data_IF_447364615123
#
_entry.id   IF_447364615123
#
_cell.length_a   1.000
_cell.length_b   1.000
_cell.length_c   1.000
_cell.angle_alpha   90.00
_cell.angle_beta   90.00
_cell.angle_gamma   90.00
#
_symmetry.space_group_name_H-M   'P 1'
#
loop_
_entity.id
_entity.type
_entity.pdbx_description
1 polymer ?
#
# COMPACT_ATOMS: atom_id res chain seq x y z
N UNK A 1 33.68 12.02 -23.78
CA UNK A 1 33.24 13.01 -25.20
C UNK A 1 31.93 13.29 -25.10
N UNK A 2 31.12 14.58 -24.22
CA UNK A 2 29.69 14.55 -24.09
C UNK A 2 29.37 15.64 -25.54
N UNK A 3 28.72 14.78 -26.68
CA UNK A 3 28.37 15.30 -27.88
C UNK A 3 26.85 16.42 -27.68
N UNK A 4 26.95 17.60 -27.84
CA UNK A 4 25.48 18.00 -27.65
C UNK A 4 24.93 17.41 -29.11
N UNK A 5 23.45 17.37 -28.39
CA UNK A 5 22.43 16.33 -29.67
C UNK A 5 21.55 18.21 -29.70
N UNK A 6 21.23 18.49 -30.91
CA UNK A 6 20.20 19.73 -31.17
C UNK A 6 19.40 20.02 -30.61
N UNK A 7 19.37 19.36 -29.36
CA UNK A 7 17.64 19.90 -28.60
C UNK A 7 19.04 20.58 -27.18
N UNK A 8 20.11 19.91 -27.19
CA UNK A 8 20.90 20.93 -25.95
C UNK A 8 21.64 22.35 -26.78
N UNK A 9 22.13 22.37 -28.16
CA UNK A 9 22.34 23.19 -28.46
C UNK A 9 21.42 24.15 -28.36
N UNK A 10 20.37 24.02 -29.39
CA UNK A 10 18.89 25.43 -28.79
C UNK A 10 18.64 25.55 -27.75
N UNK A 11 18.70 24.72 -26.68
CA UNK A 11 18.87 25.35 -25.03
C UNK A 11 19.78 26.43 -25.06
N UNK A 12 21.24 25.95 -25.27
CA UNK A 12 22.28 26.86 -24.93
C UNK A 12 21.90 28.43 -25.81
N UNK A 13 21.57 27.89 -26.96
CA UNK A 13 21.14 29.43 -28.02
C UNK A 13 19.92 30.02 -27.28
N UNK A 14 19.24 29.46 -26.35
CA UNK A 14 18.11 30.11 -26.09
C UNK A 14 18.40 30.95 -24.73
N UNK A 15 19.43 30.55 -23.90
CA UNK A 15 19.91 30.59 -23.03
C UNK A 15 19.45 29.89 -21.26
N UNK A 16 18.70 28.59 -21.97
CA UNK A 16 18.41 28.10 -20.72
C UNK A 16 19.41 27.24 -20.21
N UNK A 17 20.46 26.79 -21.03
CA UNK A 17 21.80 26.82 -20.41
C UNK A 17 22.76 27.45 -20.57
N UNK A 18 23.58 27.54 -19.17
CA UNK A 18 24.42 27.93 -19.38
C UNK A 18 26.23 27.05 -19.76
N UNK A 19 26.98 28.03 -20.95
CA UNK A 19 28.49 26.99 -21.13
C UNK A 19 29.14 27.80 -20.03
N UNK A 20 29.78 26.95 -18.76
CA UNK A 20 30.81 27.17 -18.02
C UNK A 20 32.25 27.53 -17.97
N UNK A 21 32.61 26.59 -19.45
CA UNK A 21 33.79 26.47 -19.91
C UNK A 21 34.23 25.42 -20.91
N UNK A 22 35.14 24.66 -21.61
CA UNK A 22 35.67 24.10 -21.99
C UNK A 22 36.67 23.03 -20.94
N UNK A 23 36.40 21.95 -21.03
CA UNK A 23 37.49 20.91 -20.88
C UNK A 23 39.00 20.57 -22.02
N UNK A 24 39.98 20.25 -21.12
CA UNK A 24 41.02 19.80 -21.91
C UNK A 24 41.34 18.95 -23.77
N UNK A 25 39.51 18.59 -23.96
CA UNK A 25 39.89 18.24 -24.96
C UNK A 25 38.51 18.77 -26.05
N UNK A 26 38.43 20.05 -25.44
CA UNK A 26 37.68 21.15 -26.14
C UNK A 26 35.45 20.55 -25.87
N UNK A 27 35.80 19.64 -25.34
CA UNK A 27 33.97 19.59 -25.53
C UNK A 27 33.53 20.57 -23.60
N UNK A 28 32.25 21.05 -24.13
CA UNK A 28 31.42 22.39 -23.48
C UNK A 28 31.01 21.43 -22.06
N UNK A 29 31.21 22.24 -21.32
CA UNK A 29 31.22 22.48 -19.66
C UNK A 29 29.99 23.32 -19.68
N UNK A 30 28.93 22.63 -19.22
CA UNK A 30 28.12 23.21 -19.14
C UNK A 30 27.43 23.28 -17.52
N UNK A 31 26.51 24.29 -17.29
CA UNK A 31 25.70 24.55 -15.65
C UNK A 31 24.66 23.38 -15.77
N UNK A 32 24.66 22.68 -15.67
CA UNK A 32 23.58 21.32 -15.45
C UNK A 32 22.82 21.44 -13.91
N UNK A 33 23.09 22.57 -12.98
CA UNK A 33 22.71 22.59 -11.87
C UNK A 33 21.28 22.95 -11.82
N UNK A 34 20.56 23.49 -12.74
CA UNK A 34 19.06 23.60 -13.19
C UNK A 34 18.77 22.55 -13.98
N UNK A 35 19.09 21.57 -15.14
CA UNK A 35 18.66 21.16 -15.84
C UNK A 35 18.36 19.72 -15.71
N UNK A 36 17.03 19.03 -15.50
CA UNK A 36 16.88 17.75 -15.11
C UNK A 36 16.59 17.07 -16.97
N UNK A 37 17.88 16.13 -17.10
CA UNK A 37 17.58 15.75 -18.66
C UNK A 37 16.52 14.83 -18.13
N UNK A 38 15.27 14.85 -19.20
CA UNK A 38 14.14 13.86 -19.52
C UNK A 38 14.23 13.25 -20.24
N UNK A 39 14.73 12.12 -20.08
CA UNK A 39 14.95 11.18 -21.72
C UNK A 39 13.54 10.18 -21.61
N UNK A 40 12.79 10.32 -22.86
CA UNK A 40 11.92 8.94 -23.17
C UNK A 40 12.45 7.53 -22.80
N UNK A 41 12.03 6.92 -22.00
CA UNK A 41 12.59 5.34 -21.91
C UNK A 41 12.24 4.41 -22.54
N UNK A 42 13.47 4.19 -23.43
CA UNK A 42 13.25 3.14 -24.61
C UNK A 42 12.39 1.54 -24.17
N UNK A 43 12.52 1.27 -25.25
CA UNK A 43 10.74 -0.16 -24.97
C UNK A 43 11.58 -1.34 -24.23
N UNK A 44 13.04 -1.25 -24.53
CA UNK A 44 13.74 -2.49 -23.86
C UNK A 44 14.48 -1.61 -22.55
N UNK A 45 14.38 -2.12 -21.10
CA UNK A 45 15.20 -1.80 -20.66
C UNK A 45 16.09 -3.18 -19.77
N UNK A 46 17.34 -2.57 -20.00
CA UNK A 46 18.72 -3.56 -20.18
C UNK A 46 19.99 -2.87 -19.28
N UNK A 47 18.78 -2.65 -17.58
CA UNK A 47 20.00 -1.95 -16.57
C UNK A 47 19.92 -3.79 -15.36
N UNK A 48 21.22 -3.55 -15.13
CA UNK A 48 21.86 -4.68 -14.25
C UNK A 48 20.68 -4.64 -12.95
N UNK A 49 20.02 -3.35 -12.63
CA UNK A 49 18.98 -3.58 -11.19
C UNK A 49 17.40 -4.44 -11.76
N UNK A 50 17.46 -4.48 -12.97
CA UNK A 50 15.80 -5.26 -13.38
C UNK A 50 16.65 -6.73 -13.22
N UNK A 51 17.44 -7.34 -13.69
CA UNK A 51 17.73 -8.96 -13.28
C UNK A 51 17.36 -9.15 -12.20
N UNK A 52 16.06 -10.12 -12.43
CA UNK A 52 15.35 -11.05 -11.44
C UNK A 52 16.38 -12.10 -10.35
N UNK A 53 17.26 -12.23 -11.12
CA UNK A 53 18.14 -12.79 -10.26
C UNK A 53 18.60 -11.92 -8.72
N UNK A 54 19.47 -10.90 -9.42
CA UNK A 54 19.95 -10.14 -8.22
C UNK A 54 18.89 -8.83 -7.57
N UNK A 55 18.27 -8.61 -8.26
CA UNK A 55 17.27 -7.61 -7.30
C UNK A 55 15.81 -8.28 -6.95
N UNK A 56 15.58 -9.35 -7.63
CA UNK A 56 14.49 -10.58 -6.83
C UNK A 56 14.83 -11.73 -6.03
N UNK A 57 15.29 -12.57 -6.72
CA UNK A 57 15.72 -13.94 -6.15
C UNK A 57 16.82 -13.50 -4.41
N UNK A 58 17.87 -12.92 -5.15
CA UNK A 58 18.95 -12.98 -3.92
C UNK A 58 18.58 -11.96 -2.87
N UNK A 59 17.92 -10.72 -3.78
CA UNK A 59 17.14 -10.15 -2.51
C UNK A 59 16.38 -10.96 -1.61
N UNK A 60 15.19 -11.75 -2.28
CA UNK A 60 13.95 -12.60 -1.16
C UNK A 60 15.08 -13.39 -0.72
N UNK A 61 16.13 -14.04 -0.81
CA UNK A 61 16.94 -14.88 -0.40
C UNK A 61 17.43 -14.59 1.06
N UNK A 62 17.55 -13.03 1.51
CA UNK A 62 18.11 -12.59 2.77
C UNK A 62 17.30 -11.85 3.32
N UNK A 63 16.06 -11.19 2.64
CA UNK A 63 14.37 -10.97 3.08
C UNK A 63 13.93 -12.40 4.23
N UNK A 64 14.09 -13.71 3.30
CA UNK A 64 13.21 -14.82 3.57
C UNK A 64 14.30 -15.94 3.66
N UNK A 65 15.23 -16.32 4.30
CA UNK A 65 16.41 -17.25 3.87
C UNK A 65 15.52 -18.91 4.17
N UNK A 66 14.54 -18.91 4.65
CA UNK A 66 14.24 -20.22 5.10
C UNK A 66 12.36 -20.33 4.07
N UNK A 67 12.33 -19.33 3.23
CA UNK A 67 11.64 -19.81 1.98
C UNK A 67 11.78 -19.37 0.95
N UNK A 68 10.53 -20.22 -0.14
CA UNK A 68 10.88 -19.92 -1.21
C UNK A 68 10.08 -19.44 -2.07
N UNK A 69 10.15 -18.72 -2.96
CA UNK A 69 9.11 -18.16 -4.00
C UNK A 69 9.47 -18.31 -5.41
N UNK A 70 8.70 -18.44 -6.25
CA UNK A 70 9.10 -18.59 -7.77
C UNK A 70 9.64 -17.59 -8.21
N UNK A 71 10.40 -17.18 -9.00
CA UNK A 71 10.48 -15.81 -10.10
C UNK A 71 9.89 -14.70 -9.28
N UNK A 72 10.68 -14.30 -8.24
CA UNK A 72 10.42 -12.96 -8.06
C UNK A 72 10.63 -12.02 -8.54
N UNK A 73 10.09 -10.73 -9.21
CA UNK A 73 10.23 -9.62 -9.83
C UNK A 73 11.47 -9.01 -9.14
N UNK A 74 12.13 -8.26 -9.58
CA UNK A 74 13.18 -7.32 -8.89
C UNK A 74 12.67 -6.14 -8.42
N UNK A 75 13.32 -5.68 -7.25
CA UNK A 75 12.60 -4.71 -6.14
C UNK A 75 12.88 -3.29 -7.01
N UNK A 76 14.05 -3.19 -7.97
CA UNK A 76 14.96 -2.17 -8.46
C UNK A 76 13.99 -2.01 -9.57
N UNK A 77 13.59 -2.93 -10.35
CA UNK A 77 12.45 -3.06 -12.01
C UNK A 77 11.49 -2.37 -11.44
N UNK A 78 10.92 -3.08 -10.37
CA UNK A 78 9.43 -2.06 -9.69
C UNK A 78 9.17 -1.14 -9.35
N UNK A 79 10.62 -0.39 -8.86
CA UNK A 79 10.63 0.60 -7.89
C UNK A 79 10.98 2.00 -9.69
N UNK A 80 11.80 1.69 -10.24
CA UNK A 80 11.78 2.54 -11.56
C UNK A 80 10.60 2.56 -12.29
N UNK A 81 9.69 1.22 -12.25
CA UNK A 81 8.30 1.35 -13.19
C UNK A 81 7.48 2.08 -12.39
N UNK A 82 7.67 2.55 -11.20
CA UNK A 82 6.81 3.47 -10.72
C UNK A 82 7.28 4.61 -10.56
N UNK A 83 8.80 4.91 -10.07
CA UNK A 83 9.09 5.98 -10.81
C UNK A 83 8.44 7.25 -12.00
N UNK A 84 7.95 5.96 -13.05
CA UNK A 84 7.55 6.85 -14.03
C UNK A 84 6.30 7.49 -13.94
N UNK A 85 5.28 7.25 -13.27
CA UNK A 85 3.68 7.34 -13.05
C UNK A 85 3.78 7.81 -11.68
N UNK A 86 4.51 7.80 -10.78
CA UNK A 86 4.41 8.76 -9.76
C UNK A 86 5.73 9.84 -8.80
N UNK A 87 6.56 9.22 -9.40
CA UNK A 87 7.44 10.34 -9.15
C UNK A 87 7.33 11.83 -8.49
N UNK A 88 6.41 12.17 -9.28
CA UNK A 88 5.95 13.62 -8.86
C UNK A 88 4.66 13.24 -8.33
N UNK A 89 3.99 12.29 -7.74
CA UNK A 89 3.07 12.25 -6.76
C UNK A 89 3.52 11.46 -5.24
N UNK A 90 3.83 12.64 -4.58
CA UNK A 90 4.52 11.87 -3.36
C UNK A 90 3.70 11.23 -2.01
N UNK A 91 2.33 11.45 -2.57
CA UNK A 91 1.10 10.69 -1.54
C UNK A 91 0.26 9.59 -2.94
N UNK A 92 0.79 9.17 -3.97
CA UNK A 92 -0.10 8.26 -4.64
C UNK A 92 -0.13 7.45 -4.29
N UNK A 93 -1.36 6.57 -4.25
CA UNK A 93 -1.98 5.26 -4.08
C UNK A 93 -1.79 4.27 -4.80
N UNK A 94 -0.67 3.01 -5.08
CA UNK A 94 -0.21 1.80 -5.44
C UNK A 94 -1.50 0.63 -5.03
N UNK A 95 -2.00 0.23 -6.47
CA UNK A 95 -2.54 -1.14 -6.14
C UNK A 95 -2.24 -2.38 -6.66
N UNK A 96 -2.04 -3.36 -6.11
CA UNK A 96 -1.59 -4.84 -6.91
C UNK A 96 -2.39 -5.66 -6.64
N UNK A 97 -3.31 -6.46 -7.16
CA UNK A 97 -4.61 -7.22 -7.47
C UNK A 97 -3.68 -8.70 -7.07
N UNK A 98 -1.80 -8.78 -7.62
CA UNK A 98 -1.86 -10.50 -7.99
C UNK A 98 -0.35 -9.89 -7.02
N UNK A 99 -0.29 -9.58 -5.65
CA UNK A 99 1.00 -9.16 -5.33
C UNK A 99 1.77 -10.10 -5.09
N UNK A 100 1.71 -11.74 -5.27
CA UNK A 100 2.59 -12.14 -5.24
C UNK A 100 3.81 -12.69 -4.25
N UNK A 101 4.73 -12.66 -4.78
CA UNK A 101 6.00 -12.23 -3.15
C UNK A 101 6.24 -10.43 -2.51
N UNK A 102 4.91 -9.94 -2.92
CA UNK A 102 4.85 -8.84 -2.34
C UNK A 102 5.62 -7.45 -2.47
N UNK A 103 6.45 -7.66 -3.76
CA UNK A 103 7.85 -7.06 -4.46
C UNK A 103 6.84 -5.82 -4.40
N UNK A 104 5.72 -5.14 -4.93
CA UNK A 104 5.17 -3.67 -4.85
C UNK A 104 4.98 -2.91 -3.89
N UNK A 105 4.40 -3.26 -2.86
CA UNK A 105 4.79 -3.05 -1.58
C UNK A 105 6.40 -2.88 -0.81
N UNK A 106 7.42 -3.60 -1.26
CA UNK A 106 8.50 -3.29 -1.03
C UNK A 106 9.35 -2.20 -1.98
N UNK A 107 9.10 -2.20 -3.19
CA UNK A 107 9.74 -0.88 -4.20
C UNK A 107 8.94 0.09 -3.62
N UNK A 108 8.10 0.41 -3.47
CA UNK A 108 6.96 1.50 -2.43
C UNK A 108 7.74 1.98 -1.70
N UNK A 109 7.78 1.27 -0.32
CA UNK A 109 8.67 1.57 0.61
C UNK A 109 10.32 1.79 0.01
N UNK A 110 10.83 1.97 -1.11
CA UNK A 110 12.31 1.59 -1.34
C UNK A 110 12.13 3.59 -1.71
N UNK A 111 11.04 3.69 -2.85
CA UNK A 111 10.83 5.00 -3.53
C UNK A 111 10.46 5.81 -2.44
N UNK A 112 9.72 5.86 -1.51
CA UNK A 112 9.42 7.07 -0.33
C UNK A 112 10.51 6.80 0.40
N UNK A 113 11.73 6.21 0.70
CA UNK A 113 12.62 6.21 1.38
C UNK A 113 13.59 7.20 0.59
N UNK A 114 13.82 6.99 -0.61
CA UNK A 114 14.77 7.42 -1.75
C UNK A 114 14.57 9.17 -2.00
N UNK A 115 12.96 9.17 -1.87
CA UNK A 115 12.83 10.49 -2.22
C UNK A 115 11.96 11.49 -1.12
N UNK A 116 11.40 10.83 -0.25
CA UNK A 116 11.24 11.51 0.91
C UNK A 116 9.13 11.92 0.77
N UNK A 117 8.86 10.89 -0.08
CA UNK A 117 7.82 10.57 -0.06
C UNK A 117 6.89 9.76 1.05
N UNK A 118 5.30 9.65 0.33
CA UNK A 118 4.74 9.22 1.38
C UNK A 118 3.26 8.32 0.59
N UNK A 119 4.00 7.73 -0.46
CA UNK A 119 2.91 6.68 -1.06
C UNK A 119 2.56 5.37 -0.19
N UNK A 120 1.68 5.28 -0.80
CA UNK A 120 0.56 3.98 0.04
C UNK A 120 0.54 3.14 -1.11
N UNK A 121 0.47 1.53 -0.93
CA UNK A 121 0.29 0.83 -0.91
C UNK A 121 -0.76 -0.30 -0.78
N UNK A 122 -1.53 -0.90 -1.63
CA UNK A 122 -2.68 -2.05 -1.08
C UNK A 122 -2.37 -2.77 -2.09
N UNK A 123 -1.95 -4.21 -1.04
CA UNK A 123 -1.46 -5.57 -2.03
C UNK A 123 -2.75 -6.14 -1.37
N UNK A 124 -3.19 -6.84 -2.69
CA UNK A 124 -4.40 -7.93 -2.84
C UNK A 124 -3.69 -9.08 -3.32
N UNK A 125 -3.63 -10.30 -2.87
CA UNK A 125 -3.24 -11.88 -2.94
C UNK A 125 -4.84 -12.70 -2.12
N UNK A 126 -4.93 -13.81 -3.22
CA UNK A 126 -5.31 -15.17 -2.42
C UNK A 126 -4.11 -15.57 -1.33
N UNK A 127 -4.90 -16.81 -0.57
CA UNK A 127 -4.27 -17.13 0.29
C UNK A 127 -3.51 -18.61 -0.13
N UNK A 128 -3.20 -19.05 -1.58
CA UNK A 128 -3.11 -20.52 -1.52
C UNK A 128 -1.70 -20.51 -1.66
N UNK A 129 -1.71 -22.41 -1.58
CA UNK A 129 -0.58 -22.63 -1.95
C UNK A 129 0.32 -23.21 -2.71
N UNK A 130 1.43 -23.99 -3.00
CA UNK A 130 2.12 -23.91 -4.24
C UNK A 130 1.58 -25.82 -4.33
N UNK A 131 1.54 -26.03 -5.47
CA UNK A 131 1.13 -27.76 -5.80
C UNK A 131 2.06 -28.72 -5.33
N UNK A 132 3.21 -28.51 -5.07
CA UNK A 132 3.97 -29.32 -4.19
C UNK A 132 3.58 -29.58 -2.36
N UNK A 133 3.49 -28.83 -2.00
CA UNK A 133 3.05 -28.17 -0.62
C UNK A 133 1.77 -28.68 -0.25
N UNK A 134 0.94 -28.66 -1.42
CA UNK A 134 -0.53 -28.66 -1.28
C UNK A 134 -1.18 -30.55 -1.25
N UNK A 135 -0.24 -30.73 -2.13
CA UNK A 135 -0.33 -32.86 -2.57
C UNK A 135 0.77 -33.52 -1.44
N UNK A 136 1.79 -32.77 -0.34
CA UNK A 136 2.22 -33.20 1.08
C UNK A 136 1.04 -33.16 1.99
N UNK A 137 0.23 -31.83 2.43
CA UNK A 137 -0.45 -31.31 3.04
C UNK A 137 -1.92 -32.67 3.35
N UNK A 138 -2.14 -32.88 1.84
CA UNK A 138 -2.95 -33.69 1.40
C UNK A 138 -3.16 -35.03 1.56
N UNK A 139 -1.89 -35.50 1.41
CA UNK A 139 -1.27 -36.93 1.53
C UNK A 139 -0.71 -37.45 2.44
N UNK A 140 0.11 -36.52 3.30
CA UNK A 140 0.78 -37.16 4.32
C UNK A 140 -0.24 -36.26 6.08
N UNK A 141 -0.45 -34.77 5.50
CA UNK A 141 -0.98 -34.11 6.50
C UNK A 141 -2.26 -34.20 6.92
N UNK A 142 -2.86 -34.84 6.21
CA UNK A 142 -4.67 -34.76 5.76
C UNK A 142 -4.91 -33.56 6.16
N UNK A 143 -3.93 -32.64 5.77
CA UNK A 143 -5.13 -31.05 6.29
C UNK A 143 -5.99 -30.56 4.88
N UNK A 144 -7.08 -30.07 5.21
CA UNK A 144 -8.30 -29.61 4.34
C UNK A 144 -7.70 -27.69 3.88
N UNK A 145 -8.12 -27.16 3.28
CA UNK A 145 -7.76 -25.73 2.93
C UNK A 145 -8.54 -24.94 4.14
N UNK A 146 -9.46 -25.46 4.54
CA UNK A 146 -9.88 -24.78 5.64
C UNK A 146 -9.29 -24.35 6.97
N UNK A 147 -8.35 -25.80 7.14
CA UNK A 147 -7.51 -25.91 8.56
C UNK A 147 -6.74 -24.55 8.86
N UNK A 148 -6.71 -24.37 9.78
CA UNK A 148 -5.77 -22.75 10.29
C UNK A 148 -4.30 -23.26 9.74
N UNK A 149 -3.77 -24.54 10.20
CA UNK A 149 -2.52 -24.83 10.15
C UNK A 149 -2.12 -24.63 8.38
N UNK A 150 -2.98 -25.27 7.46
CA UNK A 150 -2.75 -24.98 6.16
C UNK A 150 -3.13 -23.52 5.11
N UNK A 151 -3.40 -22.58 6.57
CA UNK A 151 -4.07 -21.23 5.89
C UNK A 151 -2.49 -20.28 6.77
N UNK A 152 -1.97 -20.97 7.18
CA UNK A 152 -0.58 -20.50 7.88
C UNK A 152 0.63 -20.43 6.72
N UNK A 153 0.52 -21.54 5.66
CA UNK A 153 1.47 -21.53 4.52
C UNK A 153 1.12 -21.25 3.17
N UNK A 154 -0.16 -20.50 2.65
CA UNK A 154 -0.85 -19.63 2.18
C UNK A 154 0.25 -18.76 1.35
N UNK A 155 -0.02 -18.18 0.52
CA UNK A 155 1.52 -17.11 0.25
C UNK A 155 1.20 -15.34 0.51
N UNK A 156 -0.32 -15.35 0.95
CA UNK A 156 -0.41 -14.17 1.06
C UNK A 156 0.36 -14.04 2.76
N UNK A 157 -0.12 -15.03 3.48
CA UNK A 157 0.55 -14.95 5.02
C UNK A 157 1.86 -15.28 4.92
N UNK A 158 2.57 -16.33 4.12
CA UNK A 158 3.42 -17.08 4.28
C UNK A 158 5.09 -16.34 4.08
N UNK A 159 4.97 -15.71 2.81
CA UNK A 159 5.56 -15.36 1.94
C UNK A 159 5.11 -13.62 1.59
N UNK A 160 3.65 -13.18 1.42
CA UNK A 160 3.77 -11.90 0.95
C UNK A 160 4.25 -11.05 2.13
N UNK A 161 3.34 -11.08 3.63
CA UNK A 161 3.18 -10.66 4.58
C UNK A 161 4.70 -10.21 5.37
N UNK A 162 5.30 -11.58 4.83
CA UNK A 162 6.73 -11.66 5.90
C UNK A 162 7.71 -11.05 4.94
N UNK A 163 7.40 -10.92 3.51
CA UNK A 163 8.40 -9.99 3.38
C UNK A 163 8.16 -8.35 3.28
N UNK A 164 7.07 -8.07 3.72
CA UNK A 164 6.36 -6.56 4.04
C UNK A 164 6.98 -6.50 5.43
N UNK A 165 6.87 -7.64 6.66
CA UNK A 165 7.28 -7.20 7.83
C UNK A 165 8.68 -7.58 7.95
N UNK A 166 9.29 -8.01 6.94
CA UNK A 166 10.74 -8.37 7.14
C UNK A 166 11.57 -6.66 6.52
N UNK A 167 10.94 -6.40 5.58
CA UNK A 167 11.66 -4.71 5.07
C UNK A 167 11.12 -3.92 5.59
N UNK A 168 9.72 -3.66 6.33
CA UNK A 168 9.65 -3.07 7.53
C UNK A 168 10.48 -2.64 9.01
N UNK A 169 11.03 -3.90 9.05
CA UNK A 169 12.10 -4.03 10.20
C UNK A 169 13.04 -4.21 10.45
N UNK A 170 13.83 -4.67 9.07
CA UNK A 170 15.08 -4.99 9.11
C UNK A 170 15.76 -6.15 9.23
N UNK A 171 14.46 -7.19 9.85
CA UNK A 171 14.66 -8.54 10.37
C UNK A 171 14.27 -9.19 9.32
N UNK A 172 15.24 -10.34 9.50
CA UNK A 172 14.48 -11.45 8.23
C UNK A 172 13.67 -12.43 8.71
N UNK A 173 12.88 -13.54 8.41
CA UNK A 173 12.27 -14.30 8.66
C UNK A 173 12.78 -15.08 9.66
N UNK A 174 13.82 -15.20 9.98
CA UNK A 174 14.53 -16.12 11.00
C UNK A 174 15.07 -14.89 12.40
N UNK A 175 14.67 -14.26 12.29
CA UNK A 175 14.46 -12.77 13.38
C UNK A 175 16.15 -12.33 13.40
N UNK A 176 17.05 -12.59 12.64
CA UNK A 176 18.65 -11.80 12.58
C UNK A 176 18.23 -10.46 11.40
N UNK A 177 19.10 -9.60 11.79
CA UNK A 177 18.98 -8.50 10.35
C UNK A 177 19.12 -8.58 9.51
N UNK A 178 18.82 -8.07 8.38
CA UNK A 178 19.24 -8.57 7.01
C UNK A 178 20.51 -8.48 6.69
N UNK A 179 21.02 -9.07 5.69
CA UNK A 179 22.35 -8.68 5.64
C UNK A 179 22.62 -8.17 4.33
N UNK A 180 23.54 -7.14 3.88
CA UNK A 180 23.76 -6.46 2.92
C UNK A 180 23.06 -5.75 2.68
N UNK A 181 23.64 -4.96 1.32
CA UNK A 181 22.29 -3.21 1.41
C UNK A 181 21.57 -3.37 0.05
N UNK A 182 20.31 -2.82 -0.24
CA UNK A 182 19.60 -2.30 -1.04
C UNK A 182 21.16 -1.19 -1.87
N UNK A 183 20.86 -1.74 -2.97
CA UNK A 183 22.02 -1.89 -4.61
C UNK A 183 21.56 -0.36 -4.96
N UNK A 184 21.99 -0.12 -6.21
CA UNK A 184 21.72 0.63 -7.44
C UNK A 184 20.96 2.07 -7.91
N UNK A 185 20.47 2.58 -6.17
CA UNK A 185 20.20 3.92 -5.63
C UNK A 185 21.14 4.12 -4.49
N UNK A 186 20.41 5.21 -3.73
CA UNK A 186 21.46 5.22 -2.47
C UNK A 186 21.62 4.08 -1.58
N UNK A 187 22.83 3.50 -1.50
CA UNK A 187 22.96 2.16 -1.00
C UNK A 187 23.01 2.66 0.67
N UNK A 188 22.22 1.68 1.17
CA UNK A 188 22.11 1.77 2.47
C UNK A 188 21.89 0.40 3.13
N UNK A 189 22.12 -0.34 4.61
CA UNK A 189 21.76 -1.83 5.05
C UNK A 189 20.54 -1.68 5.08
N UNK A 190 19.91 -3.06 4.49
CA UNK A 190 18.56 -3.45 4.64
C UNK A 190 18.31 -3.69 6.00
N UNK A 191 19.28 -4.04 6.98
CA UNK A 191 18.87 -3.95 8.22
C UNK A 191 18.67 -2.57 9.23
N UNK A 192 18.50 -1.55 8.47
CA UNK A 192 17.99 -0.33 8.94
C UNK A 192 16.43 -0.65 8.75
N UNK A 193 15.87 -1.28 7.57
CA UNK A 193 14.49 -1.46 7.55
C UNK A 193 13.99 0.02 6.83
N UNK A 194 12.72 0.25 6.91
CA UNK A 194 12.06 1.21 6.54
C UNK A 194 11.08 1.83 7.28
N UNK A 195 11.14 3.24 7.55
CA UNK A 195 10.20 4.00 8.69
C UNK A 195 9.09 4.23 8.39
N UNK A 196 8.42 3.10 8.03
CA UNK A 196 6.76 2.97 7.41
C UNK A 196 6.29 1.70 8.45
N UNK A 197 5.00 2.02 7.90
CA UNK A 197 4.10 0.67 8.68
C UNK A 197 3.30 0.16 8.07
N UNK A 198 2.77 -1.20 7.78
CA UNK A 198 1.84 -1.71 7.28
C UNK A 198 0.73 -2.48 8.54
N UNK A 199 -0.34 -2.67 7.44
CA UNK A 199 -1.14 -3.93 8.43
C UNK A 199 -1.75 -4.97 7.16
N UNK A 200 -2.02 -6.46 7.98
CA UNK A 200 -2.53 -7.38 6.88
C UNK A 200 -4.09 -7.55 7.76
N UNK A 201 -5.22 -7.76 6.52
CA UNK A 201 -6.20 -8.22 6.52
C UNK A 201 -6.93 -9.55 6.00
N UNK A 202 -7.25 -10.34 6.55
CA UNK A 202 -7.72 -10.94 6.42
C UNK A 202 -9.40 -10.88 5.99
N UNK A 203 -9.28 -11.24 4.67
CA UNK A 203 -10.71 -11.16 3.82
C UNK A 203 -11.64 -12.16 4.30
N UNK A 204 -13.00 -12.31 4.64
CA UNK A 204 -14.03 -13.25 5.26
C UNK A 204 -15.23 -12.93 4.84
N UNK A 205 -16.10 -14.02 4.51
CA UNK A 205 -17.48 -13.52 4.81
C UNK A 205 -18.26 -14.28 5.90
N UNK A 206 -19.23 -12.66 6.47
CA UNK A 206 -19.78 -12.31 7.40
C UNK A 206 -21.01 -12.59 7.81
N UNK A 207 -21.76 -13.06 8.25
CA UNK A 207 -23.31 -13.00 8.51
C UNK A 207 -23.68 -11.95 8.32
N UNK A 208 -24.66 -11.08 7.37
CA UNK A 208 -25.28 -10.14 7.11
C UNK A 208 -26.15 -9.57 8.53
N UNK A 209 -26.94 -10.53 9.10
CA UNK A 209 -27.63 -10.51 10.49
C UNK A 209 -26.78 -9.53 11.69
N UNK A 210 -25.73 -10.62 11.47
CA UNK A 210 -25.17 -10.19 13.09
C UNK A 210 -24.69 -9.00 12.47
N UNK A 211 -23.96 -8.71 10.95
CA UNK A 211 -23.67 -6.84 10.98
C UNK A 211 -24.41 -6.12 11.45
N UNK A 212 -25.55 -6.20 10.80
CA UNK A 212 -26.95 -5.23 10.76
C UNK A 212 -27.28 -5.11 12.77
N UNK A 213 -27.09 -6.01 13.48
CA UNK A 213 -27.11 -5.74 14.93
C UNK A 213 -25.80 -5.43 15.62
N UNK A 214 -25.35 -4.96 14.73
CA UNK A 214 -23.69 -4.56 15.94
C UNK A 214 -23.02 -5.76 16.75
N UNK A 215 -23.43 -6.79 16.16
CA UNK A 215 -22.72 -7.75 17.06
C UNK A 215 -21.43 -8.60 16.11
N UNK A 216 -21.09 -8.24 14.85
CA UNK A 216 -19.66 -8.16 14.25
C UNK A 216 -19.49 -6.94 13.73
N UNK A 217 -19.50 -6.24 14.50
CA UNK A 217 -18.86 -4.64 14.13
C UNK A 217 -17.47 -4.78 14.19
N UNK A 218 -16.59 -5.25 14.88
CA UNK A 218 -15.08 -5.61 14.99
C UNK A 218 -14.85 -5.91 14.04
N UNK A 219 -15.75 -6.99 12.76
CA UNK A 219 -14.98 -7.78 11.73
C UNK A 219 -15.35 -6.33 10.71
N UNK A 220 -16.03 -5.68 11.09
CA UNK A 220 -16.31 -5.03 9.32
C UNK A 220 -14.77 -3.38 9.78
N UNK A 221 -14.80 -3.11 10.91
CA UNK A 221 -14.08 -1.94 11.59
C UNK A 221 -12.89 -1.88 10.58
N UNK A 222 -12.05 -3.09 9.76
CA UNK A 222 -10.83 -2.40 8.83
C UNK A 222 -11.41 -1.68 7.48
N UNK A 223 -12.46 -2.33 6.93
CA UNK A 223 -13.12 -1.74 6.10
C UNK A 223 -13.77 -0.43 6.01
N UNK A 224 -14.16 0.36 6.90
CA UNK A 224 -14.70 1.79 7.81
C UNK A 224 -13.14 2.70 7.45
N UNK A 225 -12.70 1.92 8.26
CA UNK A 225 -10.86 2.78 8.18
C UNK A 225 -10.41 3.21 7.35
N UNK A 226 -10.22 1.88 6.03
CA UNK A 226 -9.77 2.21 4.93
C UNK A 226 -10.25 2.93 4.01
N UNK A 227 -11.95 2.98 3.79
CA UNK A 227 -12.60 3.70 3.14
C UNK A 227 -12.04 5.05 3.49
N UNK A 228 -12.26 5.13 4.90
CA UNK A 228 -12.03 6.91 5.42
C UNK A 228 -10.32 7.04 5.22
N UNK A 229 -9.51 6.38 4.48
CA UNK A 229 -8.27 6.48 3.86
C UNK A 229 -7.12 6.14 4.85
N UNK A 230 -7.05 5.16 5.84
CA UNK A 230 -6.02 4.59 6.69
C UNK A 230 -5.31 5.41 7.28
N UNK A 231 -6.14 6.45 8.12
CA UNK A 231 -5.11 7.71 8.68
C UNK A 231 -5.71 7.42 10.11
N UNK A 232 -5.09 7.45 11.55
CA UNK A 232 -5.11 7.54 12.80
C UNK A 232 -5.70 6.28 12.80
N UNK A 233 -6.44 6.10 14.49
CA UNK A 233 -6.86 5.31 14.99
C UNK A 233 -8.08 4.83 14.15
N UNK A 234 -7.99 3.52 14.34
CA UNK A 234 -9.08 2.59 13.96
C UNK A 234 -9.82 2.40 14.93
N UNK A 235 -11.14 2.85 14.57
CA UNK A 235 -12.33 3.09 15.80
C UNK A 235 -13.00 1.16 15.46
N UNK A 236 -13.04 0.29 16.53
CA UNK A 236 -13.44 -1.50 16.46
C UNK A 236 -13.87 -1.96 17.47
N UNK A 237 -14.38 -0.57 18.15
CA UNK A 237 -15.40 -0.60 19.32
C UNK A 237 -16.68 -0.07 19.54
N UNK A 238 -17.84 -0.62 19.42
CA UNK A 238 -18.71 0.09 20.05
C UNK A 238 -18.80 1.22 21.52
N UNK A 239 -18.78 2.27 21.53
CA UNK A 239 -18.52 3.18 22.95
C UNK A 239 -20.04 3.14 23.57
N UNK A 240 -19.83 3.44 25.21
CA UNK A 240 -20.85 3.38 25.47
C UNK A 240 -21.64 5.13 25.35
N UNK A 241 -20.95 5.86 24.80
CA UNK A 241 -21.42 6.96 24.23
C UNK A 241 -22.38 7.26 22.96
N UNK A 242 -22.38 5.92 22.53
CA UNK A 242 -23.42 6.13 21.12
C UNK A 242 -22.72 6.60 19.83
N UNK A 243 -21.25 6.92 19.99
CA UNK A 243 -20.54 7.13 18.78
C UNK A 243 -18.94 7.30 18.95
N UNK A 244 -18.02 7.85 18.21
CA UNK A 244 -16.94 7.41 18.28
C UNK A 244 -16.29 8.61 17.34
N UNK A 245 -15.19 9.04 17.23
CA UNK A 245 -14.00 9.74 16.57
C UNK A 245 -13.05 9.75 16.17
N UNK A 246 -12.51 9.39 15.37
CA UNK A 246 -10.92 9.72 15.08
C UNK A 246 -10.88 10.37 14.50
N UNK A 247 -9.34 10.71 13.46
CA UNK A 247 -8.51 11.44 12.59
C UNK A 247 -9.20 12.01 12.11
N UNK A 248 -10.07 11.12 10.47
CA UNK A 248 -10.69 11.59 9.65
C UNK A 248 -12.18 11.26 9.44
N UNK A 249 -12.55 10.36 10.24
CA UNK A 249 -13.62 9.65 10.41
C UNK A 249 -14.20 9.84 11.62
N UNK A 250 -15.55 9.55 11.53
CA UNK A 250 -16.35 9.05 12.77
C UNK A 250 -17.60 8.22 12.67
N UNK A 251 -17.94 7.99 13.60
CA UNK A 251 -19.03 6.60 13.67
C UNK A 251 -19.82 6.88 15.12
N UNK A 252 -21.67 7.19 13.99
CA UNK A 252 -22.51 7.33 15.07
C UNK A 252 -23.59 5.93 15.00
N UNK A 253 -23.15 5.01 16.03
CA UNK A 253 -23.80 3.78 16.93
C UNK A 253 -25.28 3.91 17.27
N UNK A 254 -25.71 5.12 17.83
CA UNK A 254 -26.74 5.44 18.76
C UNK A 254 -27.40 6.96 17.87
N UNK A 255 -28.31 7.11 17.81
CA UNK A 255 -29.35 8.34 17.15
C UNK A 255 -29.47 8.98 18.26
N UNK A 256 -29.92 8.53 20.09
CA UNK A 256 -29.96 9.49 20.70
C UNK A 256 -28.54 10.02 21.16
N UNK A 257 -27.40 9.61 20.63
CA UNK A 257 -26.20 10.92 20.65
C UNK A 257 -25.74 11.64 19.40
N UNK A 258 -26.83 11.90 19.16
CA UNK A 258 -26.74 12.36 17.39
C UNK A 258 -26.35 13.94 17.79
N UNK A 259 -27.08 14.31 18.71
CA UNK A 259 -26.63 16.02 18.89
C UNK A 259 -24.78 16.10 19.41
N UNK A 260 -24.75 15.44 19.99
CA UNK A 260 -23.15 15.68 20.54
C UNK A 260 -22.46 15.24 19.80
N UNK A 261 -22.40 14.16 18.58
CA UNK A 261 -22.12 13.82 17.42
C UNK A 261 -21.90 14.84 16.32
N UNK A 262 -22.87 15.69 16.41
CA UNK A 262 -22.51 16.98 15.31
C UNK A 262 -21.87 17.87 16.01
N UNK A 263 -22.31 18.41 17.45
CA UNK A 263 -21.18 19.14 17.88
C UNK A 263 -19.79 18.85 17.42
N UNK A 264 -19.33 17.78 18.11
CA UNK A 264 -17.94 17.26 18.40
C UNK A 264 -17.23 17.07 16.91
N UNK A 265 -18.34 16.61 15.54
CA UNK A 265 -17.48 16.49 14.19
C UNK A 265 -17.69 17.54 13.58
N UNK A 266 -18.24 18.63 14.13
CA UNK A 266 -18.03 20.36 13.52
C UNK A 266 -16.54 20.92 13.61
N UNK A 267 -15.96 20.18 15.01
CA UNK A 267 -14.60 21.11 15.55
C UNK A 267 -13.18 20.25 15.12
N UNK A 268 -13.51 18.77 13.98
CA UNK A 268 -12.83 17.95 13.86
C UNK A 268 -12.59 17.89 12.16
N UNK A 269 -11.44 17.76 11.21
CA UNK A 269 -11.41 17.55 10.64
C UNK A 269 -11.45 16.56 10.00
N UNK A 270 -13.20 15.81 10.21
CA UNK A 270 -13.91 14.61 9.53
C UNK A 270 -13.89 14.67 7.93
N UNK A 271 -13.37 13.57 7.62
CA UNK A 271 -13.90 13.56 5.56
C UNK A 271 -15.19 12.38 5.67
N UNK A 272 -15.30 11.28 6.99
CA UNK A 272 -16.41 10.69 6.59
C UNK A 272 -16.73 10.30 7.44
N UNK A 273 -18.03 10.14 7.98
CA UNK A 273 -19.59 10.22 9.24
C UNK A 273 -20.24 9.09 8.70
N UNK A 274 -19.84 7.71 9.31
CA UNK A 274 -20.59 7.04 8.91
C UNK A 274 -21.52 6.70 10.06
N UNK A 275 -23.53 6.57 9.80
CA UNK A 275 -23.98 6.58 10.29
C UNK A 275 -25.10 5.14 10.45
N UNK A 276 -25.47 4.59 11.73
CA UNK A 276 -25.60 3.09 11.74
C UNK A 276 -27.39 3.50 11.81
N UNK A 277 -28.09 3.18 11.10
CA UNK A 277 -29.39 3.12 11.29
C UNK A 277 -30.31 2.48 9.98
N UNK A 278 -31.63 1.77 9.79
CA UNK A 278 -31.92 1.27 8.94
C UNK A 278 -32.81 2.31 8.44
N UNK A 279 -33.22 3.38 9.21
CA UNK A 279 -34.45 5.00 8.79
C UNK A 279 -34.25 5.89 7.85
N UNK A 280 -34.23 5.95 6.64
CA UNK A 280 -34.07 6.73 6.03
C UNK A 280 -34.15 8.61 6.31
N UNK A 281 -35.58 8.70 7.13
CA UNK A 281 -35.68 10.01 7.94
C UNK A 281 -34.43 10.46 9.11
N UNK A 282 -34.40 9.43 9.65
CA UNK A 282 -33.47 9.69 10.97
C UNK A 282 -31.75 10.04 9.77
N UNK A 283 -31.44 9.58 8.94
CA UNK A 283 -30.53 9.35 8.35
C UNK A 283 -30.29 11.10 7.64
N UNK A 284 -31.66 10.82 6.85
CA UNK A 284 -31.79 12.28 6.44
C UNK A 284 -31.50 13.90 7.33
N UNK A 285 -31.76 13.49 8.73
CA UNK A 285 -31.92 14.28 9.88
C UNK A 285 -30.05 14.93 9.96
N UNK A 286 -29.62 13.46 10.45
CA UNK A 286 -28.43 13.65 10.75
C UNK A 286 -27.41 14.39 8.87
N UNK A 287 -27.69 13.86 8.10
CA UNK A 287 -26.97 14.45 6.98
C UNK A 287 -27.05 16.13 7.03
N UNK A 288 -28.36 16.48 6.87
CA UNK A 288 -28.63 17.81 7.19
C UNK A 288 -27.94 19.01 7.58
N UNK A 289 -27.00 18.30 9.18
CA UNK A 289 -26.85 18.76 10.11
C UNK A 289 -25.29 18.86 10.32
N UNK A 290 -24.69 17.70 9.57
CA UNK A 290 -22.98 17.49 9.24
C UNK A 290 -22.52 18.64 8.25
N UNK A 291 -21.14 19.07 8.83
CA UNK A 291 -20.16 20.19 8.23
C UNK A 291 -20.29 19.76 6.26
N UNK A 292 -20.31 21.05 5.87
CA UNK A 292 -20.20 21.13 4.58
C UNK A 292 -18.58 20.03 4.51
N UNK A 293 -18.45 19.29 3.58
CA UNK A 293 -17.30 18.49 3.07
C UNK A 293 -16.91 17.28 3.65
N UNK A 294 -17.98 17.07 4.92
CA UNK A 294 -18.33 15.65 5.28
C UNK A 294 -18.62 14.47 4.38
N UNK A 295 -18.52 13.41 3.84
CA UNK A 295 -19.31 12.11 3.25
C UNK A 295 -19.65 11.39 4.25
N UNK A 296 -21.63 11.85 4.25
CA UNK A 296 -22.20 10.81 5.26
C UNK A 296 -22.42 9.66 4.45
N UNK A 297 -21.95 8.58 4.68
CA UNK A 297 -22.41 7.44 4.58
C UNK A 297 -23.24 6.47 5.87
N UNK A 298 -24.69 5.78 5.04
CA UNK A 298 -25.40 5.27 5.74
C UNK A 298 -24.57 4.08 6.34
N UNK A 299 -24.28 3.89 6.59
CA UNK A 299 -23.43 1.90 7.48
C UNK A 299 -24.61 0.84 7.00
N UNK A 300 -24.14 -0.39 6.76
CA UNK A 300 -24.96 -2.00 6.41
C UNK A 300 -26.06 -1.30 5.13
N UNK A 301 -26.80 -0.46 4.77
CA UNK A 301 -27.11 -0.49 3.84
C UNK A 301 -26.80 -0.55 2.46
N UNK A 302 -25.76 0.41 2.36
CA UNK A 302 -24.45 0.60 1.12
C UNK A 302 -24.05 -0.96 0.79
N UNK A 303 -23.25 -1.33 2.07
CA UNK A 303 -22.70 -2.51 1.98
C UNK A 303 -23.50 -4.23 1.79
N UNK A 304 -24.62 -4.11 2.40
CA UNK A 304 -25.27 -5.46 2.36
C UNK A 304 -26.12 -5.23 0.96
N UNK A 305 -26.48 -4.36 0.49
CA UNK A 305 -26.90 -4.43 -0.95
C UNK A 305 -26.12 -4.46 -1.96
N UNK A 306 -24.82 -4.14 -1.86
CA UNK A 306 -23.78 -4.47 -3.18
C UNK A 306 -23.66 -5.74 -2.69
N UNK A 307 -23.33 -6.64 -1.91
CA UNK A 307 -23.44 -8.05 -1.73
C UNK A 307 -24.39 -8.88 -2.04
N UNK A 308 -25.51 -8.21 -1.61
CA UNK A 308 -26.97 -8.92 -2.47
C UNK A 308 -27.01 -8.82 -3.92
N UNK A 309 -26.56 -8.33 -4.66
CA UNK A 309 -26.58 -8.06 -5.92
C UNK A 309 -25.48 -9.24 -6.29
N UNK A 310 -24.17 -9.10 -6.39
CA UNK A 310 -22.95 -10.03 -6.58
C UNK A 310 -23.35 -11.68 -5.79
N UNK A 311 -24.06 -11.96 -4.40
CA UNK A 311 -24.23 -12.89 -4.38
C UNK A 311 -25.51 -14.19 -4.98
N UNK A 312 -26.26 -13.35 -5.71
CA UNK A 312 -26.99 -14.60 -6.80
C UNK A 312 -26.76 -14.77 -8.16
N UNK A 313 -25.71 -14.77 -8.23
CA UNK A 313 -24.87 -15.62 -9.79
C UNK A 313 -24.02 -16.69 -9.13
#
# INVERSE_FOLDING_TARGET
MKYLNRKEINKIESGNIKVTGYDKNGAVITDDSTFVRQDIPGTQWRLDSHNARTGGTEVLKVVMPDRKFPFPKSVYAVEDVMRFFVANKSNALIVDFFAGSGTTSHAVMLLNHLDGGKRKSISITNNEIGPDTEKEFITKKKLRPTDAEWQKYGIAKYITWERIKAALTGINTKGEPIKGDYKFTEEFPMSEGFKENAIFFDLKYEDGKAIRLNMAFREIAPLLWMKAGCKGRMIDEITVNGYDISEEYAILFDFMASKDFIRDVKDKNIKVAYIVTDSEPLYQQIYKQLPKGVEPVRLYENYLTSFAIYGTA
#
